data_IF_179468390090
#
_entry.id   IF_179468390090
#
_cell.length_a   1.000
_cell.length_b   1.000
_cell.length_c   1.000
_cell.angle_alpha   90.00
_cell.angle_beta   90.00
_cell.angle_gamma   90.00
#
_symmetry.space_group_name_H-M   'P 1'
#
loop_
_entity.id
_entity.type
_entity.pdbx_description
1 polymer ?
#
# COMPACT_ATOMS: atom_id res chain seq x y z
N UNK A 1 11.67 10.07 -2.29
CA UNK A 1 10.42 9.18 -2.74
C UNK A 1 9.55 10.12 -2.39
N UNK A 2 8.40 10.71 -3.45
CA UNK A 2 8.02 11.48 -2.95
C UNK A 2 6.79 10.65 -2.76
N UNK A 3 5.11 11.00 -2.47
CA UNK A 3 3.79 10.52 -1.96
C UNK A 3 3.30 10.40 -3.81
N UNK A 4 3.54 10.55 -4.91
CA UNK A 4 3.07 10.51 -6.11
C UNK A 4 4.17 9.39 -6.68
N UNK A 5 5.27 9.40 -6.52
CA UNK A 5 6.44 8.21 -6.78
C UNK A 5 6.22 7.25 -6.35
N UNK A 6 5.28 7.25 -4.95
CA UNK A 6 5.17 6.02 -4.33
C UNK A 6 3.76 5.47 -4.90
N UNK A 7 2.64 6.12 -5.24
CA UNK A 7 1.63 5.85 -5.61
C UNK A 7 1.95 4.89 -6.92
N UNK A 8 2.72 5.54 -7.86
CA UNK A 8 3.16 5.41 -9.30
C UNK A 8 4.19 3.41 -8.98
N UNK A 9 4.75 3.97 -7.77
CA UNK A 9 5.59 2.37 -7.76
C UNK A 9 4.37 1.54 -7.37
N UNK A 10 3.13 1.69 -6.36
CA UNK A 10 2.23 1.21 -6.03
C UNK A 10 1.60 0.11 -6.97
N UNK A 11 0.86 1.55 -7.93
CA UNK A 11 0.55 0.66 -9.18
C UNK A 11 1.19 -0.07 -10.01
N UNK A 12 3.15 0.14 -10.12
CA UNK A 12 3.85 -0.73 -11.04
C UNK A 12 3.91 -2.21 -10.36
N UNK A 13 3.50 -2.63 -9.09
CA UNK A 13 3.77 -3.66 -8.63
C UNK A 13 3.41 -5.16 -9.45
N UNK A 14 4.55 -5.45 -9.95
CA UNK A 14 3.30 -6.67 -10.95
C UNK A 14 3.70 -8.03 -10.04
N UNK A 15 2.37 -8.30 -9.51
CA UNK A 15 2.34 -9.38 -9.26
C UNK A 15 2.95 -10.57 -9.90
N UNK A 16 3.63 -11.71 -9.67
CA UNK A 16 4.42 -12.97 -10.41
C UNK A 16 2.82 -13.67 -10.73
N UNK A 17 2.43 -14.06 -11.79
CA UNK A 17 1.46 -15.21 -12.16
C UNK A 17 2.00 -16.74 -11.68
N UNK A 18 1.09 -17.22 -11.62
CA UNK A 18 0.75 -18.44 -10.68
C UNK A 18 0.48 -18.60 -9.71
N UNK A 19 1.19 -17.60 -8.63
CA UNK A 19 0.82 -17.57 -6.85
C UNK A 19 -0.76 -18.04 -6.86
N UNK A 20 -0.85 -18.65 -5.88
CA UNK A 20 -1.82 -18.33 -4.78
C UNK A 20 -2.12 -17.35 -4.71
N UNK A 21 -3.44 -16.90 -4.21
CA UNK A 21 -3.86 -15.57 -3.79
C UNK A 21 -3.70 -15.22 -2.50
N UNK A 22 -3.16 -16.06 -1.69
CA UNK A 22 -2.40 -15.99 -0.26
C UNK A 22 -0.91 -15.19 -0.16
N UNK A 23 -0.32 -15.96 -1.32
CA UNK A 23 1.08 -15.93 -1.86
C UNK A 23 1.18 -14.00 -2.25
N UNK A 24 0.30 -14.07 -3.45
CA UNK A 24 -0.01 -13.04 -3.98
C UNK A 24 0.15 -11.55 -3.02
N UNK A 25 -0.75 -11.96 -2.38
CA UNK A 25 -1.53 -11.35 -1.26
C UNK A 25 -0.16 -10.69 0.00
N UNK A 26 0.59 -11.86 0.10
CA UNK A 26 2.20 -11.88 0.88
C UNK A 26 3.23 -11.03 0.16
N UNK A 27 3.58 -11.64 -0.78
CA UNK A 27 4.05 -10.75 -2.06
C UNK A 27 3.92 -9.36 -2.50
N UNK A 28 2.67 -8.79 -2.88
CA UNK A 28 1.92 -7.28 -2.93
C UNK A 28 2.15 -6.59 -1.43
N UNK A 29 1.84 -7.13 -0.23
CA UNK A 29 2.36 -6.84 1.18
C UNK A 29 3.81 -6.33 1.73
N UNK A 30 4.88 -6.95 0.91
CA UNK A 30 6.21 -7.32 1.18
C UNK A 30 6.60 -6.24 0.25
N UNK A 31 5.98 -5.91 -1.11
CA UNK A 31 6.73 -4.89 -2.10
C UNK A 31 6.62 -3.63 -1.51
N UNK A 32 5.01 -3.42 -1.01
CA UNK A 32 4.71 -2.22 -0.24
C UNK A 32 5.67 -1.86 0.82
N UNK A 33 5.91 -2.98 1.62
CA UNK A 33 6.81 -2.85 2.79
C UNK A 33 7.81 -2.23 2.27
N UNK A 34 8.85 -2.56 1.57
CA UNK A 34 9.83 -2.05 0.57
C UNK A 34 9.74 -0.69 0.04
N UNK A 35 8.99 -0.39 -0.47
CA UNK A 35 8.17 1.08 -0.59
C UNK A 35 7.89 1.95 -0.05
N UNK A 36 7.59 1.61 1.63
CA UNK A 36 6.87 2.26 2.42
C UNK A 36 8.76 2.57 3.38
N UNK A 37 9.42 1.79 3.39
CA UNK A 37 10.91 1.80 4.06
C UNK A 37 11.65 3.09 3.21
N UNK A 38 11.35 2.98 1.98
CA UNK A 38 11.99 3.89 1.00
C UNK A 38 11.15 5.38 1.05
N UNK A 39 10.20 5.79 2.00
CA UNK A 39 9.44 7.07 2.62
C UNK A 39 10.07 7.68 3.25
N UNK A 40 10.18 9.19 3.12
CA UNK A 40 10.69 9.73 4.32
C UNK A 40 9.33 9.89 5.11
N UNK A 41 9.80 9.89 6.73
CA UNK A 41 8.65 10.22 7.83
C UNK A 41 7.67 10.89 7.43
N UNK A 42 7.87 11.68 6.67
CA UNK A 42 6.86 13.02 6.54
C UNK A 42 5.66 12.55 5.70
N UNK A 43 6.11 11.20 4.52
CA UNK A 43 5.61 11.12 3.37
C UNK A 43 4.64 9.74 3.84
N UNK A 44 5.45 9.29 4.64
CA UNK A 44 5.00 7.76 5.39
C UNK A 44 3.70 8.15 6.21
N UNK A 45 3.50 9.49 7.01
CA UNK A 45 2.68 9.36 7.84
C UNK A 45 1.50 10.39 7.18
N UNK A 46 1.45 10.29 6.27
CA UNK A 46 0.55 10.93 4.99
C UNK A 46 -0.36 9.84 4.43
N UNK A 47 0.53 8.80 4.26
CA UNK A 47 0.00 7.53 3.36
C UNK A 47 -0.33 6.76 4.61
N UNK A 48 -0.15 6.65 6.23
CA UNK A 48 -0.30 6.30 6.57
C UNK A 48 -2.02 6.74 7.17
N UNK A 49 -2.35 7.76 7.63
CA UNK A 49 -3.37 8.60 7.69
C UNK A 49 -4.29 8.38 6.74
N UNK A 50 -3.80 8.59 5.47
CA UNK A 50 -5.10 7.79 4.13
C UNK A 50 -5.57 6.49 4.10
N UNK A 51 -4.50 5.82 4.76
CA UNK A 51 -4.88 4.47 4.76
C UNK A 51 -6.32 4.19 5.84
N UNK A 52 -5.73 5.10 7.01
CA UNK A 52 -6.66 4.96 8.33
C UNK A 52 -7.91 5.69 7.85
N UNK A 53 -8.03 6.89 7.24
CA UNK A 53 -8.79 7.21 6.77
C UNK A 53 -10.02 6.15 5.39
N UNK A 54 -9.54 5.63 4.55
CA UNK A 54 -10.23 4.84 3.99
C UNK A 54 -10.42 3.22 4.65
N UNK A 55 -10.15 2.75 5.78
CA UNK A 55 -10.60 1.93 6.61
C UNK A 55 -11.73 2.76 7.49
N UNK A 56 -11.51 3.65 8.14
CA UNK A 56 -12.80 4.33 8.41
C UNK A 56 -14.00 4.38 8.06
N UNK A 57 -13.86 4.76 6.46
CA UNK A 57 -14.69 5.11 5.58
C UNK A 57 -15.73 3.70 5.18
N UNK A 58 -14.30 2.68 4.88
CA UNK A 58 -14.69 1.28 4.58
C UNK A 58 -15.92 0.56 6.21
N UNK A 59 -15.64 1.19 6.83
CA UNK A 59 -16.28 0.62 8.18
C UNK A 59 -17.57 1.32 8.38
N UNK A 60 -17.41 2.99 8.39
CA UNK A 60 -18.32 3.72 8.76
C UNK A 60 -19.85 3.59 7.66
N UNK A 61 -19.25 2.39 6.29
CA UNK A 61 -20.47 2.59 5.26
C UNK A 61 -21.22 1.21 6.13
N UNK A 62 -20.99 0.75 6.75
CA UNK A 62 -21.39 -1.06 7.65
C UNK A 62 -22.18 0.08 8.27
N UNK A 63 -23.25 0.95 8.63
CA UNK A 63 -24.61 1.17 9.74
C UNK A 63 -25.62 1.05 9.33
#
# INVERSE_FOLDING_TARGET
>A
MTLEEYYKAKENIKIPEGLSFSEEMKYYKKELDKLRSQLPPEVLEKVLKNVERFQRKMQSGIS
#
